data_IF_846758726107
#
_entry.id   IF_846758726107
#
_cell.length_a   1.000
_cell.length_b   1.000
_cell.length_c   1.000
_cell.angle_alpha   90.00
_cell.angle_beta   90.00
_cell.angle_gamma   90.00
#
_symmetry.space_group_name_H-M   'P 1'
#
loop_
_entity.id
_entity.type
_entity.pdbx_description
1 polymer ?
#
# COMPACT_ATOMS: atom_id res chain seq x y z
N UNK A 1 -4.69 -6.84 -5.87
CA UNK A 1 -3.83 -6.10 -6.72
C UNK A 1 -2.85 -5.04 -5.92
N UNK A 2 -1.27 -5.36 -6.30
CA UNK A 2 -0.64 -4.67 -5.53
C UNK A 2 0.07 -3.36 -6.17
N UNK A 3 0.14 -2.24 -5.72
CA UNK A 3 0.86 -0.83 -6.54
C UNK A 3 2.09 -1.19 -5.43
N UNK A 4 3.11 -0.35 -6.33
CA UNK A 4 4.25 -0.04 -5.88
C UNK A 4 4.73 1.36 -5.14
N UNK A 5 4.82 1.66 -4.10
CA UNK A 5 4.91 3.10 -4.09
C UNK A 5 6.26 3.97 -4.04
N UNK A 6 6.75 4.41 -3.23
CA UNK A 6 8.58 4.72 -3.20
C UNK A 6 8.90 3.91 -1.79
N UNK A 7 7.98 3.36 -1.43
CA UNK A 7 8.46 2.49 -0.02
C UNK A 7 7.97 1.23 0.53
N UNK A 8 6.55 1.69 -0.08
CA UNK A 8 5.76 0.64 0.55
C UNK A 8 4.75 -0.11 -0.90
N UNK A 9 4.16 -0.71 -0.94
CA UNK A 9 3.17 -1.82 -1.51
C UNK A 9 1.35 -1.37 -1.50
N UNK A 10 0.69 -1.26 -1.74
CA UNK A 10 -0.13 -0.79 -1.53
C UNK A 10 -1.55 -1.32 -2.45
N UNK A 11 -2.39 -2.37 -1.64
CA UNK A 11 -3.73 -2.75 -1.92
C UNK A 11 -4.61 -1.77 -2.54
N UNK A 12 -5.37 -1.72 -3.73
CA UNK A 12 -6.26 -1.26 -4.10
C UNK A 12 -7.22 -1.95 -3.73
N UNK A 13 -8.41 -1.79 -2.73
CA UNK A 13 -9.78 -1.87 -2.32
C UNK A 13 -10.32 -2.63 -3.20
N UNK A 14 -10.94 -2.16 -4.38
CA UNK A 14 -11.84 -2.18 -4.92
C UNK A 14 -11.71 -3.06 -6.44
N UNK A 15 -10.08 -3.07 -6.76
CA UNK A 15 -9.62 -4.59 -7.64
C UNK A 15 -9.14 -5.63 -6.62
N UNK A 16 -9.52 -5.67 -5.15
CA UNK A 16 -8.58 -6.69 -4.56
C UNK A 16 -10.87 -7.95 -4.95
N UNK A 17 -10.29 -8.60 -4.94
CA UNK A 17 -10.94 -10.12 -4.90
C UNK A 17 -11.02 -10.89 -3.62
N UNK A 18 -10.15 -10.66 -2.59
CA UNK A 18 -10.23 -11.91 -2.11
C UNK A 18 -9.82 -12.91 -1.72
N UNK A 19 -8.63 -12.98 -3.00
CA UNK A 19 -7.69 -14.38 -3.32
C UNK A 19 -7.19 -15.17 -2.18
N UNK A 20 -6.71 -14.39 -1.73
CA UNK A 20 -6.13 -14.62 -0.32
C UNK A 20 -4.36 -15.25 -0.88
N UNK A 21 -3.94 -14.97 -2.58
CA UNK A 21 -2.84 -15.89 -2.77
C UNK A 21 -1.85 -14.19 -2.49
N UNK A 22 -1.45 -13.56 -1.57
CA UNK A 22 -0.48 -12.61 -1.16
C UNK A 22 -0.12 -12.80 0.05
N UNK A 23 -1.29 -12.98 1.23
CA UNK A 23 -0.91 -12.91 2.53
C UNK A 23 -0.05 -13.94 2.68
N UNK A 24 0.22 -15.51 1.96
CA UNK A 24 0.92 -16.62 2.95
C UNK A 24 2.00 -16.46 2.25
N UNK A 25 2.63 -15.56 0.66
CA UNK A 25 3.98 -15.33 0.88
C UNK A 25 4.78 -14.37 0.77
N UNK A 26 3.93 -13.23 1.90
CA UNK A 26 4.75 -12.56 2.88
C UNK A 26 5.55 -12.87 3.61
N UNK A 27 6.79 -12.04 3.17
CA UNK A 27 8.40 -13.15 4.52
C UNK A 27 7.94 -12.25 5.81
N UNK A 28 7.28 -11.46 5.99
CA UNK A 28 7.19 -9.82 6.76
C UNK A 28 6.27 -9.84 7.27
N UNK A 29 4.77 -10.96 6.95
CA UNK A 29 3.79 -11.00 7.91
C UNK A 29 2.54 -9.48 7.29
N UNK A 30 3.13 -8.67 6.52
CA UNK A 30 2.25 -7.40 6.44
C UNK A 30 0.87 -7.19 5.72
N UNK A 31 0.42 -8.47 5.01
CA UNK A 31 -1.22 -8.45 4.47
C UNK A 31 -2.02 -9.14 5.42
N UNK A 32 -2.98 -8.53 5.50
CA UNK A 32 -4.24 -8.36 6.61
C UNK A 32 -5.26 -9.11 5.88
N UNK A 33 -6.25 -10.15 5.98
CA UNK A 33 -7.61 -9.42 5.52
C UNK A 33 -8.09 -8.28 5.98
N UNK A 34 -9.51 -7.44 5.46
CA UNK A 34 -10.20 -6.36 6.58
C UNK A 34 -10.41 -6.78 7.75
N UNK A 35 -10.98 -8.39 7.93
CA UNK A 35 -11.86 -8.85 9.20
C UNK A 35 -10.68 -8.79 10.59
N UNK A 36 -9.49 -8.94 9.87
CA UNK A 36 -7.94 -9.69 11.03
C UNK A 36 -6.88 -8.64 11.20
N UNK A 37 -7.65 -7.57 10.73
CA UNK A 37 -6.29 -6.27 10.67
C UNK A 37 -6.16 -6.21 12.36
N UNK A 38 -5.08 -5.76 12.67
CA UNK A 38 -4.91 -5.35 13.94
C UNK A 38 -5.03 -4.15 14.16
N UNK A 39 -5.96 -3.57 15.61
CA UNK A 39 -6.30 -2.27 15.95
C UNK A 39 -5.09 -1.41 15.73
N UNK A 40 -4.08 -1.88 16.02
CA UNK A 40 -2.68 -0.67 15.46
C UNK A 40 -2.55 -0.37 14.10
N UNK A 41 -3.11 -1.52 13.17
CA UNK A 41 -2.78 -1.15 11.57
C UNK A 41 -3.64 -0.63 11.07
N UNK A 42 -5.21 -0.39 11.90
CA UNK A 42 -6.03 0.33 11.35
C UNK A 42 -6.12 0.86 10.25
N UNK A 43 -5.15 2.39 10.72
CA UNK A 43 -4.95 3.36 10.17
C UNK A 43 -4.27 3.20 8.68
N UNK A 44 -3.88 1.92 8.42
CA UNK A 44 -3.48 1.78 7.05
C UNK A 44 -4.57 1.37 6.06
N UNK A 45 -5.74 0.93 6.57
CA UNK A 45 -6.75 0.24 5.89
C UNK A 45 -7.13 1.32 4.91
N UNK A 46 -7.53 2.69 5.45
CA UNK A 46 -7.90 4.20 4.81
C UNK A 46 -6.62 4.43 4.01
N UNK A 47 -5.13 4.10 3.96
CA UNK A 47 -3.90 4.80 3.55
C UNK A 47 -4.13 4.22 2.41
N UNK A 48 -4.40 2.47 2.62
CA UNK A 48 -4.50 1.55 0.98
C UNK A 48 -4.92 2.12 0.42
N UNK A 49 -6.31 2.44 0.43
CA UNK A 49 -7.25 3.25 -0.36
C UNK A 49 -6.96 4.61 -0.87
N UNK A 50 -6.41 5.59 -0.19
CA UNK A 50 -6.17 6.98 -0.26
C UNK A 50 -4.59 6.85 -1.35
N UNK A 51 -3.89 5.56 -1.31
CA UNK A 51 -2.86 5.81 -2.53
C UNK A 51 -3.32 5.71 -4.04
N UNK A 52 -4.63 5.62 -4.32
CA UNK A 52 -5.59 5.71 -5.44
C UNK A 52 -6.33 6.84 -5.45
N UNK A 53 -7.15 6.96 -4.45
CA UNK A 53 -8.05 8.35 -4.09
C UNK A 53 -7.66 9.26 -4.29
N UNK A 54 -6.98 9.85 -3.47
CA UNK A 54 -5.89 11.01 -3.42
C UNK A 54 -5.37 10.89 -4.58
N UNK A 55 -4.82 12.52 -4.76
CA UNK A 55 -3.79 13.18 -5.77
C UNK A 55 -2.29 13.36 -4.44
N UNK A 56 -1.91 12.47 -5.07
CA UNK A 56 -0.56 12.15 -4.61
C UNK A 56 0.46 13.09 -4.98
N UNK A 57 1.61 14.21 -4.20
CA UNK A 57 2.97 14.58 -4.81
C UNK A 57 3.24 14.27 -6.18
N UNK A 58 3.56 14.99 -7.26
CA UNK A 58 3.62 14.31 -9.08
C UNK A 58 2.55 13.85 -9.86
N UNK A 59 1.06 13.82 -8.72
CA UNK A 59 0.37 13.51 -10.20
C UNK A 59 -0.53 14.79 -9.90
N UNK A 60 -1.45 15.05 -10.98
CA UNK A 60 -2.15 15.83 -11.33
C UNK A 60 -3.45 15.32 -11.30
N UNK A 61 -3.93 14.06 -11.40
CA UNK A 61 -5.12 13.20 -11.03
C UNK A 61 -5.04 11.99 -9.76
N UNK A 62 -6.05 11.61 -9.27
CA UNK A 62 -5.94 10.45 -8.02
C UNK A 62 -5.46 9.26 -9.20
N UNK A 63 -4.95 8.75 -9.08
CA UNK A 63 -4.79 7.05 -10.06
C UNK A 63 -5.89 6.66 -10.02
N UNK A 64 -7.16 6.20 -8.93
CA UNK A 64 -8.42 6.02 -9.75
C UNK A 64 -8.19 3.94 -9.77
N UNK A 65 -8.53 3.37 -10.47
CA UNK A 65 -8.64 2.26 -11.06
C UNK A 65 -7.94 1.74 -12.07
N UNK A 66 -6.54 1.10 -11.78
CA UNK A 66 -5.62 1.31 -13.08
C UNK A 66 -5.82 0.06 -14.03
N UNK A 67 -6.35 -0.69 -13.35
CA UNK A 67 -6.94 -2.46 -14.31
C UNK A 67 -5.28 -3.07 -13.63
N UNK A 68 -4.91 -2.93 -12.84
CA UNK A 68 -3.83 -3.79 -12.33
C UNK A 68 -2.21 -3.35 -12.66
N UNK A 69 -1.01 -3.24 -11.78
CA UNK A 69 0.02 -2.45 -11.74
C UNK A 69 0.82 -3.03 -12.41
N UNK A 70 0.75 -4.14 -13.72
CA UNK A 70 1.74 -4.26 -14.65
C UNK A 70 2.06 -3.06 -15.93
N UNK A 71 1.23 -2.42 -15.55
CA UNK A 71 0.78 -1.07 -16.50
C UNK A 71 1.40 0.43 -16.14
N UNK A 72 1.66 0.18 -14.72
CA UNK A 72 1.87 1.45 -14.38
C UNK A 72 3.22 1.72 -13.53
N UNK A 73 3.52 0.08 -13.31
CA UNK A 73 4.97 0.25 -12.58
C UNK A 73 5.39 0.74 -11.19
N UNK A 74 6.55 1.06 -10.32
CA UNK A 74 6.66 1.77 -9.45
C UNK A 74 6.04 3.12 -9.97
N UNK A 75 5.24 4.34 -8.38
CA UNK A 75 5.30 5.24 -8.85
C UNK A 75 6.38 6.18 -7.63
N UNK A 76 6.91 5.94 -7.00
CA UNK A 76 8.01 6.32 -6.33
C UNK A 76 7.68 7.36 -5.64
N UNK A 77 6.38 7.87 -5.19
CA UNK A 77 5.79 8.21 -4.35
C UNK A 77 5.07 7.35 -3.14
N UNK A 78 4.70 7.86 -1.97
CA UNK A 78 3.96 7.43 -0.80
C UNK A 78 2.77 8.09 -0.12
N UNK A 79 1.69 7.66 -0.09
CA UNK A 79 0.84 8.47 1.05
C UNK A 79 1.34 9.13 2.60
N UNK A 80 0.67 10.32 2.82
CA UNK A 80 1.61 11.10 3.68
C UNK A 80 1.83 10.24 5.12
N UNK A 81 0.87 9.17 5.36
CA UNK A 81 0.89 8.35 6.44
C UNK A 81 2.16 7.26 6.51
N UNK A 82 2.80 6.79 5.37
CA UNK A 82 3.61 5.88 5.39
C UNK A 82 5.04 6.62 5.02
N UNK A 83 5.13 7.84 4.32
CA UNK A 83 5.96 8.76 4.04
C UNK A 83 6.68 9.74 5.26
N UNK A 84 6.14 9.29 6.50
CA UNK A 84 5.98 10.09 7.71
C UNK A 84 6.83 8.82 8.49
N UNK A 85 6.82 7.50 8.30
CA UNK A 85 7.14 6.49 8.85
C UNK A 85 8.52 6.83 9.39
N UNK A 86 9.60 6.38 10.11
CA UNK A 86 10.69 6.47 10.19
C UNK A 86 11.12 4.95 9.25
N UNK A 87 12.30 5.36 7.98
CA UNK A 87 12.48 4.26 7.40
C UNK A 87 13.28 2.95 7.94
N UNK A 88 13.64 2.03 7.91
CA UNK A 88 13.73 0.65 7.84
C UNK A 88 15.46 0.45 8.46
N UNK A 89 15.64 1.34 7.20
CA UNK A 89 17.36 1.12 7.16
C UNK A 89 17.76 2.48 8.51
N UNK A 90 16.75 3.39 9.17
CA UNK A 90 17.20 3.99 10.25
C UNK A 90 16.68 3.48 11.35
N UNK A 91 16.32 2.62 11.44
CA UNK A 91 16.12 2.50 12.51
C UNK A 91 16.84 0.85 12.99
N UNK A 92 18.20 1.46 13.26
CA UNK A 92 19.53 0.87 14.14
C UNK A 92 19.34 -0.58 14.13
N UNK A 93 19.99 -1.55 13.23
CA UNK A 93 20.62 -2.68 13.05
C UNK A 93 21.04 -3.21 14.17
N UNK A 94 20.68 -4.51 14.74
CA UNK A 94 21.74 -5.22 15.67
C UNK A 94 21.34 -6.76 15.84
#
# INVERSE_FOLDING_TARGET
>A
MHLRGGRALYIHPDECVDCGACEPVCPVEAIYYEDDLPAELEPYRADNAAFFTETLPGRDEPLGSPGGAAKIGPLGVDTPLVAAEPRADDSGGE
#
